data_IF_721967482217
#
_entry.id   IF_721967482217
#
_cell.length_a   1.000
_cell.length_b   1.000
_cell.length_c   1.000
_cell.angle_alpha   90.00
_cell.angle_beta   90.00
_cell.angle_gamma   90.00
#
_symmetry.space_group_name_H-M   'P 1'
#
loop_
_entity.id
_entity.type
_entity.pdbx_description
1 polymer ?
#
# COMPACT_ATOMS: atom_id res chain seq x y z
N UNK A 1 -36.53 13.92 5.88
CA UNK A 1 -35.86 12.81 5.55
C UNK A 1 -35.10 13.35 3.96
N UNK A 2 -33.87 13.39 4.47
CA UNK A 2 -32.67 13.73 3.65
C UNK A 2 -31.24 13.28 4.12
N UNK A 3 -31.44 11.33 4.44
CA UNK A 3 -30.77 10.55 4.58
C UNK A 3 -30.45 9.88 3.67
N UNK A 4 -31.43 9.20 2.75
CA UNK A 4 -32.16 7.93 2.18
C UNK A 4 -32.15 7.76 1.14
N UNK A 5 -30.92 8.84 0.15
CA UNK A 5 -30.96 8.54 -1.44
C UNK A 5 -29.79 9.50 -2.10
N UNK A 6 -28.82 8.85 -1.31
CA UNK A 6 -27.40 8.75 -2.05
C UNK A 6 -27.63 7.41 -1.83
N UNK A 7 -27.10 6.83 -3.12
CA UNK A 7 -25.45 6.27 -3.27
C UNK A 7 -24.19 6.54 -1.69
N UNK A 8 -23.82 5.83 -0.92
CA UNK A 8 -23.86 6.23 0.10
C UNK A 8 -22.67 7.19 -0.33
N UNK A 9 -22.21 8.44 1.29
CA UNK A 9 -21.71 9.20 1.09
C UNK A 9 -19.87 8.94 0.65
N UNK A 10 -20.08 7.81 0.84
CA UNK A 10 -18.34 6.85 0.75
C UNK A 10 -18.52 7.53 -0.85
N UNK A 11 -19.51 6.33 -1.74
CA UNK A 11 -19.33 6.48 -3.40
C UNK A 11 -19.38 7.37 -3.66
N UNK A 12 -19.83 8.49 -3.69
CA UNK A 12 -19.52 9.99 -4.15
C UNK A 12 -18.02 10.30 -3.57
N UNK A 13 -17.63 10.86 -2.65
CA UNK A 13 -16.29 10.58 -2.30
C UNK A 13 -15.13 9.83 -2.84
N UNK A 14 -15.47 8.51 -2.85
CA UNK A 14 -14.81 7.37 -3.73
C UNK A 14 -14.73 7.69 -5.20
N UNK A 15 -15.78 8.13 -5.14
CA UNK A 15 -16.26 8.51 -7.35
C UNK A 15 -15.07 9.95 -7.21
N UNK A 16 -15.76 10.99 -6.71
CA UNK A 16 -14.71 12.49 -6.74
C UNK A 16 -12.80 12.33 -6.03
N UNK A 17 -12.84 11.15 -5.92
CA UNK A 17 -10.90 11.11 -5.24
C UNK A 17 -10.58 9.78 -5.75
N UNK A 18 -11.07 8.93 -6.52
CA UNK A 18 -10.70 7.41 -7.19
C UNK A 18 -11.25 7.98 -8.66
N UNK A 19 -12.23 8.19 -9.32
CA UNK A 19 -12.46 8.21 -10.45
C UNK A 19 -11.99 9.00 -11.85
N UNK A 20 -11.18 9.97 -11.19
CA UNK A 20 -10.76 10.77 -11.69
C UNK A 20 -9.23 11.36 -11.72
N UNK A 21 -8.20 10.12 -10.56
CA UNK A 21 -7.19 9.60 -10.84
C UNK A 21 -6.52 8.63 -12.06
N UNK A 22 -6.21 9.02 -12.78
CA UNK A 22 -5.39 8.37 -13.87
C UNK A 22 -4.30 7.99 -13.09
N UNK A 23 -4.07 6.89 -12.33
CA UNK A 23 -2.99 6.31 -11.61
C UNK A 23 -2.55 5.39 -12.95
N UNK A 24 -1.17 6.08 -13.35
CA UNK A 24 -0.20 5.56 -13.89
C UNK A 24 1.06 5.26 -13.23
N UNK A 25 1.48 4.32 -13.99
CA UNK A 25 3.02 4.07 -13.02
C UNK A 25 4.00 5.09 -13.32
N UNK A 26 4.96 5.69 -12.31
CA UNK A 26 6.11 6.65 -12.45
C UNK A 26 6.89 6.32 -13.77
N UNK A 27 7.51 7.45 -14.61
CA UNK A 27 8.33 7.25 -15.74
C UNK A 27 9.62 5.86 -15.02
N UNK A 28 10.14 5.49 -15.73
CA UNK A 28 10.94 4.84 -16.12
C UNK A 28 12.52 5.73 -15.64
N UNK A 29 12.64 5.64 -14.12
CA UNK A 29 14.05 6.46 -13.87
C UNK A 29 15.38 5.67 -14.24
N UNK A 30 15.14 4.50 -14.34
CA UNK A 30 16.38 3.79 -15.28
C UNK A 30 17.28 2.74 -13.82
N UNK A 31 16.39 3.01 -12.62
CA UNK A 31 17.21 1.66 -11.80
C UNK A 31 16.04 1.76 -10.51
N UNK A 32 16.03 0.62 -10.48
CA UNK A 32 14.76 -0.05 -8.92
C UNK A 32 14.75 0.60 -7.93
N UNK A 33 15.68 1.44 -7.52
CA UNK A 33 16.11 2.14 -6.41
C UNK A 33 15.01 3.38 -6.73
N UNK A 34 15.43 4.01 -7.85
CA UNK A 34 14.92 5.19 -8.37
C UNK A 34 13.32 5.10 -8.46
N UNK A 35 12.87 3.72 -8.85
CA UNK A 35 11.52 3.80 -9.53
C UNK A 35 10.55 3.81 -7.83
N UNK A 36 11.84 2.89 -7.04
CA UNK A 36 10.90 2.82 -5.57
C UNK A 36 10.50 4.39 -5.21
N UNK A 37 12.06 5.21 -5.05
CA UNK A 37 11.86 6.31 -4.51
C UNK A 37 10.42 7.23 -4.87
N UNK A 38 10.47 7.10 -6.62
CA UNK A 38 9.16 8.00 -7.53
C UNK A 38 7.86 7.50 -7.32
N UNK A 39 7.66 5.96 -6.65
CA UNK A 39 6.67 5.23 -6.25
C UNK A 39 5.97 5.64 -4.92
N UNK A 40 7.07 5.71 -3.66
CA UNK A 40 6.88 6.04 -2.40
C UNK A 40 7.04 8.13 -2.53
N UNK A 41 7.42 8.51 -3.48
CA UNK A 41 7.11 10.06 -3.09
C UNK A 41 5.25 10.45 -3.74
N UNK A 42 5.02 9.55 -4.63
CA UNK A 42 3.71 9.38 -5.23
C UNK A 42 2.79 9.35 -3.79
N UNK A 43 2.82 7.89 -3.44
CA UNK A 43 2.26 7.64 -2.24
C UNK A 43 1.89 8.54 -1.42
N UNK A 44 3.25 9.00 -0.82
CA UNK A 44 3.34 10.19 0.32
C UNK A 44 2.79 11.67 -0.30
N UNK A 45 2.70 12.00 -1.68
CA UNK A 45 2.11 13.00 -1.85
C UNK A 45 0.42 12.97 -1.72
N UNK A 46 -0.33 12.02 -2.32
CA UNK A 46 -1.43 11.32 -2.13
C UNK A 46 -1.71 11.31 -0.89
N UNK A 47 -1.32 10.78 -0.27
CA UNK A 47 -2.07 10.62 1.02
C UNK A 47 -1.44 11.42 2.01
N UNK A 48 -0.81 13.21 1.96
CA UNK A 48 -0.57 14.28 2.30
C UNK A 48 -1.50 15.02 1.76
N UNK A 49 -2.08 14.80 0.73
CA UNK A 49 -2.95 15.60 0.10
C UNK A 49 -4.12 16.34 0.81
N UNK A 50 -4.37 17.62 1.35
CA UNK A 50 -5.67 17.83 2.22
C UNK A 50 -6.77 17.14 2.24
N UNK A 51 -7.48 17.01 1.14
CA UNK A 51 -8.68 16.14 0.89
C UNK A 51 -8.10 14.83 1.41
N UNK A 52 -7.57 14.05 1.06
CA UNK A 52 -6.92 12.70 1.25
C UNK A 52 -6.70 12.60 2.66
N UNK A 53 -5.66 13.71 3.57
CA UNK A 53 -5.10 13.85 4.44
C UNK A 53 -6.58 13.44 5.78
N UNK A 54 -7.48 14.57 5.26
CA UNK A 54 -9.04 14.70 6.34
C UNK A 54 -9.93 13.73 5.81
N UNK A 55 -9.95 13.03 4.64
CA UNK A 55 -11.31 12.04 4.48
C UNK A 55 -11.25 10.87 4.30
N UNK A 56 -9.47 9.96 4.53
CA UNK A 56 -9.16 8.85 4.66
C UNK A 56 -9.60 7.84 5.30
N UNK A 57 -9.83 8.47 6.64
CA UNK A 57 -9.75 7.75 8.06
C UNK A 57 -11.06 7.20 7.96
N UNK A 58 -11.69 7.86 8.15
CA UNK A 58 -13.03 7.95 7.77
C UNK A 58 -14.13 7.04 6.66
N UNK A 59 -13.46 6.98 5.13
CA UNK A 59 -13.54 6.27 4.08
C UNK A 59 -13.15 5.12 4.36
N UNK A 60 -11.65 4.45 5.14
CA UNK A 60 -11.50 3.35 5.17
C UNK A 60 -12.36 2.74 6.36
N UNK A 61 -12.98 3.17 7.19
CA UNK A 61 -13.86 2.57 8.05
C UNK A 61 -14.94 2.27 7.73
N UNK A 62 -15.65 3.23 6.50
CA UNK A 62 -16.98 3.07 6.04
C UNK A 62 -16.58 1.66 4.81
N UNK A 63 -15.39 1.79 4.74
CA UNK A 63 -15.00 0.33 3.38
C UNK A 63 -15.54 -0.55 4.20
N UNK A 64 -14.48 -1.07 5.52
CA UNK A 64 -14.61 -1.84 6.45
C UNK A 64 -15.74 -2.51 6.99
N UNK A 65 -16.63 -1.63 7.45
CA UNK A 65 -18.15 -1.90 7.75
C UNK A 65 -19.31 -1.78 6.29
N UNK A 66 -18.23 -1.90 5.28
CA UNK A 66 -19.74 -2.90 4.10
C UNK A 66 -18.86 -3.71 2.77
N UNK A 67 -18.99 -5.05 3.24
CA UNK A 67 -18.33 -5.97 2.31
C UNK A 67 -18.56 -6.03 0.64
N UNK A 68 -19.50 -5.13 0.32
CA UNK A 68 -19.64 -4.49 -1.08
C UNK A 68 -19.01 -3.52 -1.08
N UNK A 69 -18.63 -2.38 -0.57
CA UNK A 69 -17.77 -1.46 -0.83
C UNK A 69 -16.35 -2.31 -0.96
N UNK A 70 -15.82 -2.94 0.47
CA UNK A 70 -14.47 -3.65 0.36
C UNK A 70 -14.36 -4.24 -1.36
N UNK A 71 -15.27 -5.23 -1.38
CA UNK A 71 -14.63 -6.06 -3.06
C UNK A 71 -15.05 -4.57 -3.98
N UNK A 72 -15.82 -3.96 -4.08
CA UNK A 72 -15.59 -3.04 -5.40
C UNK A 72 -14.22 -1.75 -4.97
N UNK A 73 -14.01 -1.67 -3.87
CA UNK A 73 -12.42 -0.60 -3.66
C UNK A 73 -11.35 -2.14 -4.01
N UNK A 74 -11.43 -2.54 -3.46
CA UNK A 74 -10.47 -3.96 -4.18
C UNK A 74 -10.51 -3.65 -5.85
N UNK A 75 -11.14 -4.26 -6.13
CA UNK A 75 -11.25 -4.30 -7.59
C UNK A 75 -11.00 -3.10 -8.34
N UNK A 76 -11.12 -1.96 -7.95
CA UNK A 76 -10.62 -0.83 -8.87
C UNK A 76 -9.92 -0.31 -8.31
N UNK A 77 -9.84 0.54 -7.00
CA UNK A 77 -8.36 1.29 -6.62
C UNK A 77 -7.55 0.46 -6.41
N UNK A 78 -7.11 -0.71 -5.59
CA UNK A 78 -6.48 -1.51 -5.25
C UNK A 78 -5.42 -2.39 -6.10
N UNK A 79 -6.48 -2.58 -7.29
CA UNK A 79 -5.96 -3.40 -8.82
C UNK A 79 -4.85 -2.54 -9.26
N UNK A 80 -5.39 -1.24 -9.32
CA UNK A 80 -5.06 0.06 -10.38
C UNK A 80 -3.27 0.49 -9.59
N UNK A 81 -3.67 0.53 -8.09
CA UNK A 81 -1.99 0.88 -7.68
C UNK A 81 -1.46 -0.75 -7.60
N UNK A 82 -1.85 -1.34 -7.36
CA UNK A 82 -0.70 -2.84 -7.60
C UNK A 82 -0.28 -2.90 -8.92
N UNK A 83 -0.90 -2.14 -10.35
CA UNK A 83 -0.75 -2.40 -11.12
C UNK A 83 0.44 -1.65 -11.94
N UNK A 84 0.29 -0.62 -11.11
CA UNK A 84 1.45 0.43 -11.21
C UNK A 84 2.90 -0.06 -10.59
N UNK A 85 2.89 -0.39 -9.08
CA UNK A 85 3.80 -0.96 -8.61
C UNK A 85 4.06 -2.18 -9.44
N UNK A 86 3.43 -3.35 -10.29
CA UNK A 86 3.49 -4.24 -10.63
C UNK A 86 4.47 -3.97 -12.13
N UNK A 87 4.66 -3.04 -12.68
CA UNK A 87 5.28 -2.17 -13.81
C UNK A 87 6.47 -2.05 -13.50
N UNK A 88 6.42 -1.02 -12.14
CA UNK A 88 7.74 -0.79 -11.45
C UNK A 88 8.52 -1.97 -11.00
N UNK A 89 8.46 -3.33 -10.91
CA UNK A 89 9.24 -3.98 -10.73
C UNK A 89 9.21 -5.12 -12.04
N UNK A 90 8.64 -5.14 -13.05
CA UNK A 90 8.95 -5.94 -13.89
C UNK A 90 9.78 -4.84 -15.47
N UNK A 91 10.21 -3.74 -14.63
CA UNK A 91 11.14 -3.19 -15.76
C UNK A 91 12.59 -3.37 -14.79
N UNK A 92 12.61 -3.41 -13.90
CA UNK A 92 13.33 -3.97 -12.57
C UNK A 92 14.18 -5.30 -13.34
N UNK A 93 13.11 -6.57 -12.85
CA UNK A 93 13.49 -7.80 -14.08
C UNK A 93 13.71 -7.73 -15.11
N UNK A 94 13.18 -6.87 -16.70
CA UNK A 94 13.51 -6.88 -17.89
C UNK A 94 15.09 -5.95 -17.50
N UNK A 95 15.53 -5.20 -16.68
CA UNK A 95 17.12 -4.72 -16.65
C UNK A 95 17.84 -6.14 -16.12
N UNK A 96 17.45 -6.84 -15.47
CA UNK A 96 18.24 -7.67 -14.63
C UNK A 96 18.52 -7.67 -12.82
N UNK A 97 17.61 -6.23 -12.62
CA UNK A 97 17.78 -6.04 -10.71
C UNK A 97 17.43 -6.77 -9.90
N UNK A 98 16.57 -7.76 -10.28
CA UNK A 98 15.43 -8.57 -9.64
C UNK A 98 15.54 -9.85 -10.78
N UNK A 99 15.66 -11.08 -9.94
CA UNK A 99 16.17 -12.43 -10.34
C UNK A 99 14.41 -12.94 -11.09
N UNK A 100 13.51 -12.89 -9.91
CA UNK A 100 12.42 -12.81 -10.26
C UNK A 100 11.49 -11.92 -10.04
N UNK A 101 10.15 -11.74 -10.26
CA UNK A 101 8.82 -10.58 -9.81
C UNK A 101 9.16 -10.78 -8.86
N UNK A 102 8.94 -10.21 -7.57
CA UNK A 102 8.24 -10.58 -6.31
C UNK A 102 6.68 -10.47 -6.48
N UNK A 103 6.13 -10.94 -5.43
CA UNK A 103 5.21 -10.36 -4.95
C UNK A 103 4.51 -9.34 -4.59
N UNK A 104 3.69 -8.26 -5.90
CA UNK A 104 3.29 -7.33 -6.08
C UNK A 104 2.55 -7.00 -4.85
N UNK A 105 1.57 -7.74 -4.45
CA UNK A 105 0.67 -7.36 -3.17
C UNK A 105 1.34 -6.82 -1.82
N UNK A 106 2.52 -7.83 -1.71
CA UNK A 106 3.38 -7.10 -0.68
C UNK A 106 4.44 -6.25 -0.61
N UNK A 107 4.78 -5.93 -1.82
CA UNK A 107 5.43 -5.06 -2.42
C UNK A 107 4.38 -3.39 -1.92
N UNK A 108 3.32 -3.66 -2.44
CA UNK A 108 2.37 -2.23 -2.60
C UNK A 108 1.75 -2.66 -0.96
N UNK A 109 1.69 -3.23 0.06
CA UNK A 109 1.07 -3.53 1.40
C UNK A 109 2.69 -2.27 2.17
N UNK A 110 3.96 -3.02 1.64
CA UNK A 110 4.96 -2.43 2.53
C UNK A 110 5.28 -0.86 2.24
N UNK A 111 4.90 -0.51 0.60
CA UNK A 111 5.25 1.15 0.47
C UNK A 111 3.98 1.50 1.04
N UNK A 112 2.41 1.49 0.86
CA UNK A 112 1.46 2.17 1.39
C UNK A 112 1.21 2.14 2.63
N UNK A 113 1.65 1.20 3.32
CA UNK A 113 1.57 0.55 5.10
C UNK A 113 2.35 1.49 5.10
N UNK A 114 3.58 1.64 4.69
CA UNK A 114 4.54 2.15 5.75
C UNK A 114 4.59 3.67 5.80
N UNK A 115 4.11 4.72 4.73
CA UNK A 115 3.64 5.68 4.19
C UNK A 115 2.46 5.91 5.56
N UNK A 116 1.48 5.01 5.41
CA UNK A 116 0.24 5.38 5.89
C UNK A 116 0.43 5.06 7.62
N UNK A 117 0.91 4.33 7.92
CA UNK A 117 1.19 4.39 9.62
C UNK A 117 2.19 5.43 9.90
N UNK A 118 2.99 6.10 9.01
CA UNK A 118 4.14 7.08 9.59
C UNK A 118 3.09 8.87 9.67
N UNK A 119 2.33 8.85 8.17
CA UNK A 119 1.22 9.99 8.15
C UNK A 119 0.18 9.78 9.49
N UNK A 120 -0.63 8.86 9.51
CA UNK A 120 -2.04 9.02 10.37
C UNK A 120 -1.57 8.07 11.39
N UNK A 121 -0.64 7.24 11.99
CA UNK A 121 -0.65 6.73 13.44
C UNK A 121 0.25 7.41 14.16
N UNK A 122 1.46 7.90 13.03
CA UNK A 122 3.00 8.14 14.53
C UNK A 122 2.51 9.79 14.36
N UNK A 123 1.73 9.92 12.87
CA UNK A 123 1.41 11.63 12.58
C UNK A 123 3.16 12.58 13.15
N UNK A 124 3.91 12.08 11.63
CA UNK A 124 4.69 12.68 11.87
C UNK A 124 5.05 12.98 10.36
N UNK A 125 5.85 14.28 10.06
CA UNK A 125 5.84 15.17 8.41
C UNK A 125 6.51 13.93 7.86
N UNK A 126 6.23 13.88 6.35
CA UNK A 126 6.96 12.83 5.88
C UNK A 126 7.93 13.75 4.86
N UNK A 127 8.73 13.69 4.87
CA UNK A 127 10.00 14.45 4.16
C UNK A 127 10.67 13.65 3.16
N UNK A 128 11.63 14.67 2.20
CA UNK A 128 12.20 13.52 1.04
C UNK A 128 13.29 12.23 1.78
N UNK A 129 13.79 12.81 3.26
CA UNK A 129 14.49 11.90 3.47
C UNK A 129 13.73 10.20 4.18
N UNK A 130 12.51 10.62 4.69
CA UNK A 130 11.46 9.27 4.85
C UNK A 130 10.75 8.86 3.65
N UNK A 131 11.12 9.65 2.27
CA UNK A 131 10.52 8.93 1.36
C UNK A 131 11.99 7.98 0.70
N UNK A 132 13.13 8.61 1.05
CA UNK A 132 14.36 7.81 0.74
C UNK A 132 14.10 6.37 1.46
N UNK A 133 14.06 6.43 2.68
CA UNK A 133 14.32 5.18 3.95
C UNK A 133 13.53 4.54 3.41
N UNK A 134 12.27 4.85 3.18
CA UNK A 134 10.70 3.99 2.73
C UNK A 134 11.02 3.31 1.82
N UNK A 135 11.42 3.38 0.76
CA UNK A 135 12.57 3.04 -0.49
C UNK A 135 13.01 2.48 -0.39
N UNK A 136 14.17 2.50 0.37
CA UNK A 136 15.53 2.17 1.15
C UNK A 136 14.77 0.88 1.73
N UNK A 137 14.02 0.67 2.79
CA UNK A 137 13.73 -0.42 3.31
C UNK A 137 13.13 -1.48 2.56
N UNK A 138 12.05 -1.14 1.30
CA UNK A 138 11.35 -1.63 0.72
C UNK A 138 12.27 -2.64 -0.11
N UNK A 139 13.58 -1.90 -0.58
CA UNK A 139 14.40 -2.20 -1.73
C UNK A 139 15.60 -3.30 -1.14
N UNK A 140 15.57 -3.20 0.11
CA UNK A 140 16.44 -4.13 1.48
C UNK A 140 15.54 -5.40 1.23
N UNK A 141 14.09 -5.52 1.70
CA UNK A 141 13.73 -6.58 1.81
C UNK A 141 13.46 -7.11 0.41
N UNK A 142 13.57 -6.62 -0.64
CA UNK A 142 13.33 -7.53 -2.07
C UNK A 142 15.16 -7.91 -2.26
N UNK A 143 16.17 -8.13 -1.55
CA UNK A 143 17.17 -8.36 -1.60
C UNK A 143 17.53 -9.47 -0.56
N UNK A 144 17.06 -9.32 0.56
CA UNK A 144 16.50 -10.55 1.30
C UNK A 144 15.91 -11.78 1.07
N UNK A 145 16.70 -12.94 1.15
CA UNK A 145 16.36 -14.09 0.74
C UNK A 145 15.25 -14.52 1.97
N UNK A 146 13.87 -14.70 1.16
CA UNK A 146 12.79 -14.53 1.68
C UNK A 146 12.82 -15.57 3.18
N UNK A 147 12.14 -15.08 4.13
CA UNK A 147 11.87 -16.14 5.23
C UNK A 147 11.28 -17.20 4.96
N UNK A 148 12.14 -18.11 3.99
CA UNK A 148 10.89 -18.99 3.57
C UNK A 148 11.74 -20.36 4.61
N UNK A 149 12.17 -19.82 5.91
CA UNK A 149 12.20 -20.81 6.75
C UNK A 149 10.80 -20.64 7.41
N UNK A 150 10.21 -22.41 7.79
CA UNK A 150 9.16 -21.93 8.84
C UNK A 150 9.48 -21.55 9.87
N UNK A 151 8.95 -20.64 10.45
CA UNK A 151 8.83 -20.18 12.01
C UNK A 151 8.65 -21.51 12.77
N UNK A 152 9.56 -22.09 13.30
CA UNK A 152 9.22 -23.44 13.87
C UNK A 152 8.29 -23.31 15.02
N UNK A 153 7.36 -24.63 14.80
CA UNK A 153 6.18 -24.68 15.35
C UNK A 153 6.12 -24.60 16.91
N UNK A 154 5.61 -23.65 17.41
CA UNK A 154 5.98 -23.15 18.92
C UNK A 154 4.28 -24.25 19.72
N UNK A 155 5.46 -25.33 19.90
CA UNK A 155 4.17 -26.17 20.45
C UNK A 155 4.18 -25.76 21.71
N UNK A 156 2.78 -25.72 22.08
CA UNK A 156 2.04 -25.28 23.02
C UNK A 156 2.60 -26.07 24.16
N UNK A 157 3.63 -25.23 25.20
CA UNK A 157 4.13 -26.09 26.84
C UNK A 157 2.79 -26.75 27.39
N UNK A 158 2.33 -28.43 27.33
CA UNK A 158 1.61 -28.35 27.56
C UNK A 158 1.42 -28.63 29.38
N UNK A 159 0.88 -28.21 29.95
CA UNK A 159 0.54 -27.96 31.43
C UNK A 159 0.64 -29.46 32.01
N UNK A 160 1.77 -29.43 33.30
CA UNK A 160 1.08 -30.41 33.63
C UNK A 160 0.21 -30.64 34.89
N UNK A 161 -0.32 -32.22 34.70
CA UNK A 161 -1.75 -32.65 35.12
C UNK A 161 -1.44 -32.31 36.75
N UNK A 162 -1.87 -32.00 37.57
CA UNK A 162 -2.09 -31.74 38.95
C UNK A 162 -2.65 -32.97 39.59
N UNK A 163 -2.63 -34.19 40.02
CA UNK A 163 -2.67 -34.57 41.35
C UNK A 163 -2.74 -34.06 42.74
#
# INVERSE_FOLDING_TARGET
AIYRRYASKVEVVFVAVVHDVTLEPPADAGSLERDLVELAQDIVAHLSAPAAYSALPGLLADIAADPVAAQRFGATYVGREQACVAEVLHRAVRRGELTELPDVPMVHALLLGGAFTWLFVLRRPADEHFVRQLAGAVLAALWGEGVTAPLADVSTPTRPRSE
#
